data_IF_465229697123
#
_entry.id   IF_465229697123
#
_cell.length_a   1.000
_cell.length_b   1.000
_cell.length_c   1.000
_cell.angle_alpha   90.00
_cell.angle_beta   90.00
_cell.angle_gamma   90.00
#
_symmetry.space_group_name_H-M   'P 1'
#
loop_
_entity.id
_entity.type
_entity.pdbx_description
1 polymer ?
#
# COMPACT_ATOMS: atom_id res chain seq x y z
N UNK A 1 1.57 25.85 -12.54
CA UNK A 1 2.24 24.73 -12.60
C UNK A 1 1.03 23.93 -11.63
N UNK A 2 0.43 22.89 -12.34
CA UNK A 2 -0.18 21.60 -11.53
C UNK A 2 0.49 20.96 -10.79
N UNK A 3 0.53 20.96 -9.15
CA UNK A 3 1.32 19.84 -8.65
C UNK A 3 1.31 18.44 -9.06
N UNK A 4 2.73 18.16 -9.15
CA UNK A 4 2.70 16.46 -8.99
C UNK A 4 1.57 15.56 -8.89
N UNK A 5 1.57 15.49 -7.50
CA UNK A 5 0.19 15.13 -6.47
C UNK A 5 -1.02 15.31 -7.56
N UNK A 6 -1.44 16.50 -8.05
CA UNK A 6 -2.44 16.44 -8.72
C UNK A 6 -2.56 15.12 -9.91
N UNK A 7 -1.91 15.69 -10.38
CA UNK A 7 -1.22 15.10 -12.03
C UNK A 7 -1.19 13.06 -11.62
N UNK A 8 -0.30 12.53 -10.43
CA UNK A 8 -0.71 11.35 -9.83
C UNK A 8 -2.50 11.05 -9.80
N UNK A 9 -2.77 11.68 -9.15
CA UNK A 9 -4.11 11.39 -8.52
C UNK A 9 -5.42 11.51 -9.75
N UNK A 10 -5.18 12.22 -10.68
CA UNK A 10 -5.96 12.16 -12.12
C UNK A 10 -5.38 10.90 -12.76
N UNK A 11 -4.31 10.65 -12.64
CA UNK A 11 -4.11 9.25 -13.21
C UNK A 11 -4.29 8.39 -12.64
N UNK A 12 -4.47 8.15 -11.15
CA UNK A 12 -4.77 7.03 -10.05
C UNK A 12 -6.49 6.84 -10.31
N UNK A 13 -7.54 7.99 -10.82
CA UNK A 13 -8.71 7.82 -10.87
C UNK A 13 -9.02 7.35 -12.36
N UNK A 14 -8.53 7.54 -12.93
CA UNK A 14 -8.66 6.56 -14.49
C UNK A 14 -8.23 4.82 -14.30
N UNK A 15 -7.11 4.75 -13.49
CA UNK A 15 -7.05 3.67 -13.27
C UNK A 15 -7.68 2.84 -12.63
N UNK A 16 -8.35 3.36 -11.50
CA UNK A 16 -9.44 2.17 -10.84
C UNK A 16 -10.92 2.49 -11.28
N UNK A 17 -11.13 3.53 -12.20
CA UNK A 17 -12.11 3.36 -12.71
C UNK A 17 -12.15 1.80 -13.93
N UNK A 18 -10.44 1.91 -14.32
CA UNK A 18 -10.72 0.62 -15.67
C UNK A 18 -10.36 -0.73 -14.61
N UNK A 19 -9.60 -0.45 -13.33
CA UNK A 19 -9.58 -2.03 -12.53
C UNK A 19 -11.58 -2.29 -12.27
N UNK A 20 -12.63 -1.01 -11.47
CA UNK A 20 -13.23 -2.13 -11.50
C UNK A 20 -14.01 -2.09 -12.49
N UNK A 21 -14.19 -2.15 -13.72
CA UNK A 21 -14.48 -2.08 -15.25
C UNK A 21 -14.23 -3.87 -14.83
N UNK A 22 -13.20 -4.11 -14.97
CA UNK A 22 -12.46 -5.83 -15.08
C UNK A 22 -12.78 -6.28 -14.15
N UNK A 23 -13.01 -5.96 -12.67
CA UNK A 23 -13.04 -7.04 -11.65
C UNK A 23 -13.98 -5.98 -10.71
N UNK A 24 -15.46 -6.21 -10.81
CA UNK A 24 -16.07 -5.54 -9.51
C UNK A 24 -15.92 -5.56 -7.96
N UNK A 25 -16.30 -4.40 -6.96
CA UNK A 25 -15.83 -4.12 -5.80
C UNK A 25 -16.65 -5.12 -5.15
N UNK A 26 -17.56 -5.99 -5.38
CA UNK A 26 -18.55 -6.98 -4.86
C UNK A 26 -17.23 -8.05 -4.49
N UNK A 27 -16.73 -8.46 -5.75
CA UNK A 27 -15.53 -9.60 -5.75
C UNK A 27 -14.63 -9.87 -4.82
N UNK A 28 -14.07 -8.60 -5.38
CA UNK A 28 -12.89 -8.05 -3.87
C UNK A 28 -13.32 -8.31 -2.41
N UNK A 29 -14.90 -8.06 -2.15
CA UNK A 29 -15.08 -7.91 -1.20
C UNK A 29 -15.61 -9.21 -0.73
N UNK A 30 -15.70 -10.36 -1.24
CA UNK A 30 -16.07 -11.38 -1.32
C UNK A 30 -14.75 -12.21 -0.90
N UNK A 31 -13.94 -11.96 -1.71
CA UNK A 31 -12.46 -12.89 -2.03
C UNK A 31 -11.97 -11.93 -0.91
N UNK A 32 -11.82 -11.11 0.17
CA UNK A 32 -11.36 -10.16 1.12
C UNK A 32 -11.65 -10.65 2.39
N UNK A 33 -12.90 -11.69 2.82
CA UNK A 33 -13.45 -12.34 3.80
C UNK A 33 -13.01 -13.50 4.46
N UNK A 34 -11.72 -13.93 3.13
CA UNK A 34 -11.07 -15.17 3.79
C UNK A 34 -10.13 -14.38 4.78
N UNK A 35 -10.33 -14.91 6.16
CA UNK A 35 -9.09 -14.70 7.25
C UNK A 35 -8.12 -15.42 6.67
N UNK A 36 -7.07 -14.64 6.09
CA UNK A 36 -5.61 -14.04 6.31
C UNK A 36 -4.83 -13.44 7.75
N UNK A 37 -4.40 -14.04 8.35
CA UNK A 37 -3.54 -13.54 9.35
C UNK A 37 -2.80 -12.36 9.71
N UNK A 38 -3.30 -11.05 10.06
CA UNK A 38 -2.95 -9.92 9.58
C UNK A 38 -1.47 -9.35 10.61
N UNK A 39 -0.59 -8.51 10.16
CA UNK A 39 0.78 -8.55 11.28
C UNK A 39 0.33 -6.87 11.49
N UNK A 40 0.70 -6.56 12.79
CA UNK A 40 0.21 -5.51 13.21
C UNK A 40 1.64 -4.46 13.09
N UNK A 41 1.55 -3.98 12.19
CA UNK A 41 2.63 -2.80 12.07
C UNK A 41 3.04 -1.81 13.08
N UNK A 42 2.22 -1.45 14.03
CA UNK A 42 2.71 -0.79 15.18
C UNK A 42 3.84 -1.74 16.46
N UNK A 43 3.03 -2.88 16.24
CA UNK A 43 3.02 -3.93 17.69
C UNK A 43 4.58 -4.44 16.61
N UNK A 44 4.85 -4.42 15.57
CA UNK A 44 6.53 -4.85 15.22
C UNK A 44 7.37 -3.81 15.28
N UNK A 45 6.96 -2.39 14.85
CA UNK A 45 7.73 -1.13 15.14
C UNK A 45 7.70 -1.36 16.35
N UNK A 46 7.30 -1.65 17.69
CA UNK A 46 7.25 -0.99 19.36
C UNK A 46 7.99 -2.25 19.70
N UNK A 47 8.08 -3.13 19.36
CA UNK A 47 8.93 -4.24 19.75
C UNK A 47 9.83 -4.73 19.20
N UNK A 48 10.48 -3.68 17.93
CA UNK A 48 11.92 -3.68 17.32
C UNK A 48 12.79 -2.87 18.01
N UNK A 49 14.04 -2.95 18.25
CA UNK A 49 15.07 -2.13 18.68
C UNK A 49 15.45 -1.31 17.68
N UNK A 50 15.26 -1.54 15.72
CA UNK A 50 15.50 -0.79 15.12
C UNK A 50 14.89 0.34 14.49
N UNK A 51 13.57 -0.10 14.54
CA UNK A 51 11.84 0.64 14.22
C UNK A 51 12.40 1.09 12.71
N UNK A 52 13.21 0.45 12.02
CA UNK A 52 13.36 0.68 10.59
C UNK A 52 11.68 0.27 9.55
N UNK A 53 11.56 1.25 8.89
CA UNK A 53 10.73 0.88 7.83
C UNK A 53 11.34 0.62 6.45
N UNK A 54 11.43 -0.37 5.63
CA UNK A 54 12.56 -0.83 4.60
C UNK A 54 11.84 -0.79 3.22
N UNK A 55 12.35 0.74 2.54
CA UNK A 55 11.50 0.75 1.18
C UNK A 55 11.70 0.25 0.14
N UNK A 56 11.02 -1.18 -0.51
CA UNK A 56 11.02 -1.34 -1.54
C UNK A 56 10.78 -0.68 -2.90
N UNK A 57 11.13 0.11 -3.73
CA UNK A 57 11.22 0.97 -4.93
C UNK A 57 11.49 0.78 -6.30
N UNK A 58 11.11 0.75 -7.49
CA UNK A 58 12.27 0.67 -8.45
C UNK A 58 12.47 1.81 -9.06
N UNK A 59 11.29 2.95 -9.23
CA UNK A 59 11.38 4.31 -9.55
C UNK A 59 11.02 5.60 -8.99
N UNK A 60 11.06 6.60 -9.17
CA UNK A 60 10.66 7.75 -8.75
C UNK A 60 10.72 8.88 -9.92
N UNK A 61 9.57 9.83 -9.48
CA UNK A 61 9.75 10.90 -10.57
C UNK A 61 10.59 11.95 -10.66
N UNK A 62 11.39 11.66 -9.49
CA UNK A 62 12.89 13.01 -9.15
C UNK A 62 13.91 12.49 -9.62
N UNK A 63 14.03 10.65 -9.43
CA UNK A 63 15.16 10.22 -10.26
C UNK A 63 14.88 9.21 -11.29
N UNK A 64 13.88 9.07 -11.76
CA UNK A 64 14.12 7.82 -12.54
C UNK A 64 13.38 6.83 -12.42
N UNK A 65 14.36 5.82 -13.12
CA UNK A 65 14.72 4.33 -12.55
C UNK A 65 15.90 4.23 -11.76
N UNK A 66 16.06 3.79 -10.32
CA UNK A 66 16.68 3.72 -9.56
C UNK A 66 17.13 1.96 -9.89
N UNK A 67 16.46 1.14 -9.85
CA UNK A 67 16.56 -0.65 -9.96
C UNK A 67 15.36 -1.25 -10.88
N UNK A 68 15.33 -0.77 -12.14
CA UNK A 68 14.34 -1.41 -13.12
C UNK A 68 13.93 -3.10 -12.86
N UNK A 69 14.86 -3.47 -12.64
CA UNK A 69 14.97 -5.35 -12.62
C UNK A 69 15.35 -6.04 -11.21
N UNK A 70 14.69 -4.62 -10.51
CA UNK A 70 14.76 -5.10 -8.73
C UNK A 70 13.62 -6.30 -8.58
N UNK A 71 13.68 -7.39 -8.01
CA UNK A 71 12.74 -8.23 -7.40
C UNK A 71 12.47 -8.03 -6.20
N UNK A 72 10.70 -8.08 -6.29
CA UNK A 72 10.00 -7.84 -4.86
C UNK A 72 9.85 -9.62 -4.08
N UNK A 73 11.07 -11.03 -4.61
CA UNK A 73 10.18 -11.90 -4.20
C UNK A 73 12.01 -11.95 -3.37
N UNK A 74 12.91 -11.02 -3.94
CA UNK A 74 13.99 -11.16 -3.42
C UNK A 74 14.79 -10.24 -2.53
N UNK A 75 14.08 -8.60 -2.91
CA UNK A 75 14.95 -7.43 -1.84
C UNK A 75 13.75 -7.53 -0.67
N UNK A 76 12.57 -7.75 -0.20
CA UNK A 76 12.04 -7.39 0.54
C UNK A 76 12.55 -8.52 1.55
N UNK A 77 13.01 -9.98 1.30
CA UNK A 77 13.38 -10.45 2.26
C UNK A 77 14.63 -10.40 2.91
N UNK A 78 15.71 -9.65 2.03
CA UNK A 78 16.83 -9.35 2.16
C UNK A 78 16.67 -8.19 3.49
N UNK A 79 15.76 -7.19 3.17
CA UNK A 79 15.48 -6.17 4.07
C UNK A 79 15.08 -7.09 5.48
N UNK A 80 14.14 -7.95 5.62
CA UNK A 80 14.09 -9.14 6.75
C UNK A 80 15.10 -9.03 7.05
N UNK A 81 16.18 -9.65 7.06
CA UNK A 81 17.32 -10.08 6.98
C UNK A 81 18.37 -9.38 7.72
N UNK A 82 18.37 -8.32 6.72
CA UNK A 82 18.90 -7.10 7.78
C UNK A 82 18.84 -6.18 8.69
N UNK A 83 17.45 -6.62 9.23
CA UNK A 83 16.73 -6.12 10.76
C UNK A 83 15.87 -4.80 10.63
N UNK A 84 15.26 -5.00 9.36
CA UNK A 84 13.69 -4.04 9.05
C UNK A 84 12.70 -4.57 9.98
N UNK A 85 11.81 -3.84 10.35
CA UNK A 85 10.93 -3.75 10.99
C UNK A 85 9.70 -3.70 10.33
N UNK A 86 9.74 -3.41 9.65
CA UNK A 86 8.39 -2.91 8.82
C UNK A 86 8.90 -2.82 7.24
N UNK A 87 7.70 -3.70 5.87
CA UNK A 87 8.28 -3.35 4.94
C UNK A 87 7.67 -2.67 3.88
N UNK A 88 7.75 -1.25 3.63
CA UNK A 88 7.01 -0.79 2.62
C UNK A 88 7.32 -0.83 1.04
N UNK A 89 5.83 -1.30 0.41
CA UNK A 89 6.16 -2.04 -0.84
C UNK A 89 5.65 -0.86 -2.13
N UNK A 90 5.76 -0.46 -2.37
CA UNK A 90 5.32 0.71 -3.67
C UNK A 90 4.31 -0.04 -4.59
N UNK A 91 3.23 0.01 -4.84
CA UNK A 91 2.61 -0.75 -5.84
C UNK A 91 1.64 0.52 -6.86
N UNK A 92 2.11 1.39 -7.12
CA UNK A 92 2.23 2.66 -8.02
C UNK A 92 2.84 2.43 -9.17
N UNK A 93 2.66 1.67 -10.09
CA UNK A 93 3.29 1.60 -11.44
C UNK A 93 4.03 2.60 -12.24
N UNK A 94 2.81 3.56 -12.46
CA UNK A 94 3.40 4.91 -14.00
C UNK A 94 4.20 5.61 -13.46
N UNK A 95 4.40 6.05 -11.76
CA UNK A 95 5.31 7.15 -11.14
C UNK A 95 6.05 6.27 -10.15
N UNK A 96 5.99 5.14 -10.24
CA UNK A 96 7.04 4.56 -9.42
C UNK A 96 7.69 2.90 -9.68
N UNK A 97 7.22 2.51 -10.82
CA UNK A 97 7.15 1.27 -11.24
C UNK A 97 7.19 -0.08 -10.70
N UNK A 98 6.17 0.51 -9.52
CA UNK A 98 5.24 -0.55 -8.53
C UNK A 98 3.91 -1.35 -9.39
N UNK A 99 3.83 -2.60 -8.68
CA UNK A 99 2.45 -3.05 -9.19
C UNK A 99 1.79 -3.95 -7.95
N UNK A 100 0.77 -4.23 -7.97
CA UNK A 100 0.41 -5.19 -6.58
C UNK A 100 0.73 -6.51 -6.39
N UNK A 101 1.17 -7.07 -7.70
CA UNK A 101 1.99 -8.24 -7.64
C UNK A 101 2.90 -8.61 -6.82
N UNK A 102 3.94 -7.57 -6.96
CA UNK A 102 4.88 -6.94 -5.60
C UNK A 102 5.14 -7.23 -4.36
N UNK A 103 3.57 -6.83 -3.93
CA UNK A 103 3.26 -7.66 -2.32
C UNK A 103 2.84 -9.29 -2.52
N UNK A 104 2.30 -9.37 -3.67
CA UNK A 104 1.75 -11.09 -3.64
C UNK A 104 3.22 -11.78 -4.03
N UNK A 105 4.06 -11.66 -4.53
CA UNK A 105 5.33 -12.28 -4.52
C UNK A 105 6.35 -12.05 -3.13
N UNK A 106 6.03 -10.99 -2.51
CA UNK A 106 7.13 -10.78 -1.42
C UNK A 106 6.30 -11.35 -0.10
N UNK A 107 4.91 -11.59 -0.34
CA UNK A 107 3.86 -11.83 1.10
C UNK A 107 4.61 -13.45 1.38
N UNK A 108 4.84 -14.26 0.81
CA UNK A 108 5.29 -15.71 1.30
C UNK A 108 6.87 -16.10 1.97
N UNK A 109 7.26 -14.85 1.27
CA UNK A 109 9.16 -15.00 1.89
C UNK A 109 9.09 -14.19 3.04
N UNK A 110 7.89 -13.38 3.22
CA UNK A 110 8.91 -12.71 4.46
C UNK A 110 7.70 -12.85 5.88
N UNK A 111 8.14 -12.36 6.87
CA UNK A 111 7.10 -12.42 8.11
C UNK A 111 6.67 -11.28 8.65
N UNK A 112 7.76 -10.42 8.11
CA UNK A 112 7.07 -9.16 8.70
C UNK A 112 5.66 -7.86 8.33
N UNK A 113 5.23 -7.45 8.46
CA UNK A 113 4.23 -6.63 8.32
C UNK A 113 4.36 -5.45 7.12
N UNK A 114 3.53 -5.60 5.80
CA UNK A 114 3.65 -4.99 4.10
C UNK A 114 2.61 -3.54 4.79
N UNK A 115 3.43 -2.86 4.50
CA UNK A 115 2.67 -1.53 4.11
C UNK A 115 2.43 -1.57 2.82
N UNK A 116 1.30 -1.47 2.13
CA UNK A 116 1.51 -1.02 0.79
C UNK A 116 1.42 0.52 0.54
N UNK A 117 2.01 1.32 -0.23
CA UNK A 117 2.71 1.97 -0.83
C UNK A 117 2.35 2.73 -2.13
N UNK A 118 1.36 3.51 -1.56
CA UNK A 118 0.37 3.51 -2.92
C UNK A 118 -0.33 5.28 -2.87
N UNK A 119 -1.19 5.85 -3.82
CA UNK A 119 -2.12 7.06 -3.49
C UNK A 119 -3.47 6.31 -3.10
N UNK A 120 -3.67 5.94 -2.43
CA UNK A 120 -5.19 5.29 -2.02
C UNK A 120 -6.25 6.68 -1.95
N UNK A 121 -7.03 7.15 -3.00
CA UNK A 121 -7.94 7.26 -3.34
C UNK A 121 -9.17 7.26 -3.18
N UNK A 122 -9.95 5.29 -3.01
CA UNK A 122 -10.94 4.76 -3.25
C UNK A 122 -10.49 3.78 -2.10
N UNK A 123 -12.11 3.12 -1.58
CA UNK A 123 -11.91 1.81 -0.76
C UNK A 123 -11.64 0.65 -1.63
N UNK A 124 -11.98 0.88 -2.71
CA UNK A 124 -11.73 -0.31 -3.84
C UNK A 124 -10.19 -1.23 -3.83
N UNK A 125 -9.47 -0.13 -3.56
CA UNK A 125 -7.81 -0.38 -3.46
C UNK A 125 -7.35 -0.80 -1.80
N UNK A 126 -8.36 -0.63 -0.76
CA UNK A 126 -8.44 -1.24 0.64
C UNK A 126 -8.52 -2.68 0.24
N UNK A 127 -9.71 -3.34 -0.22
CA UNK A 127 -9.82 -4.37 -0.46
C UNK A 127 -8.98 -5.33 -1.53
N UNK A 128 -8.44 -4.46 -2.62
CA UNK A 128 -7.17 -4.80 -3.02
C UNK A 128 -6.00 -5.00 -2.39
N UNK A 129 -5.36 -4.01 -1.39
CA UNK A 129 -4.07 -4.47 -0.21
C UNK A 129 -4.33 -5.36 0.77
N UNK A 130 -5.79 -5.63 0.73
CA UNK A 130 -6.32 -7.05 1.25
C UNK A 130 -5.95 -8.07 1.31
N UNK A 131 -6.22 -8.55 -0.25
CA UNK A 131 -6.20 -9.53 -1.35
C UNK A 131 -5.04 -10.11 -1.67
N UNK A 132 -3.60 -8.68 -1.69
CA UNK A 132 -2.77 -9.31 -2.15
C UNK A 132 -1.65 -9.37 -0.40
N UNK A 133 -2.40 -9.24 0.34
CA UNK A 133 -1.62 -9.56 1.83
C UNK A 133 -1.02 -8.57 2.48
N UNK A 134 -1.30 -7.53 1.79
CA UNK A 134 -0.71 -6.12 2.60
C UNK A 134 -1.55 -6.31 4.07
N UNK A 135 -0.64 -5.51 5.46
CA UNK A 135 -1.22 -5.31 6.65
C UNK A 135 -1.67 -3.89 6.98
N UNK A 136 -1.18 -3.34 6.25
CA UNK A 136 -1.68 -1.75 6.53
C UNK A 136 -1.21 -0.85 5.00
N UNK A 137 -1.82 -0.08 4.85
CA UNK A 137 -2.20 1.14 3.53
C UNK A 137 -1.32 2.47 4.23
N UNK A 138 -1.08 3.43 3.62
CA UNK A 138 -0.56 4.86 3.69
C UNK A 138 -1.70 5.59 2.85
N UNK A 139 -2.01 6.31 3.65
CA UNK A 139 -3.55 7.60 3.75
C UNK A 139 -2.63 8.66 3.66
N UNK A 140 -2.68 9.22 2.53
CA UNK A 140 -2.36 10.62 1.92
C UNK A 140 -3.55 11.67 2.40
N UNK A 141 -3.35 12.69 3.76
CA UNK A 141 -4.58 13.88 3.61
C UNK A 141 -4.67 14.55 2.55
N UNK A 142 -3.88 15.34 1.81
CA UNK A 142 -3.26 15.72 0.49
C UNK A 142 -4.41 15.40 -0.50
N UNK A 143 -4.34 13.63 -0.65
CA UNK A 143 -5.00 13.04 -2.15
C UNK A 143 -6.63 12.60 -1.84
N UNK A 144 -6.86 13.14 -0.03
CA UNK A 144 -8.14 12.53 0.19
C UNK A 144 -8.98 13.58 0.68
N UNK A 145 -8.94 15.15 -0.20
CA UNK A 145 -9.67 15.88 0.26
C UNK A 145 -11.01 15.97 -0.22
N UNK A 146 -11.65 15.16 -0.75
CA UNK A 146 -12.99 14.87 -0.94
C UNK A 146 -13.64 13.16 -1.06
N UNK A 147 -13.15 12.42 -0.56
CA UNK A 147 -13.76 11.25 -0.66
C UNK A 147 -13.76 10.41 0.96
N UNK A 148 -12.56 10.09 1.20
CA UNK A 148 -12.62 9.15 2.52
C UNK A 148 -12.60 9.74 4.11
N UNK A 149 -12.00 11.03 4.39
CA UNK A 149 -11.68 11.37 5.42
C UNK A 149 -13.50 11.85 5.99
N UNK A 150 -14.38 11.82 5.25
CA UNK A 150 -15.78 12.09 4.95
C UNK A 150 -16.68 11.29 5.73
N UNK A 151 -16.19 9.88 5.60
CA UNK A 151 -17.04 8.70 5.53
C UNK A 151 -16.31 7.64 6.96
N UNK A 152 -15.03 7.89 7.08
CA UNK A 152 -14.21 7.07 8.29
C UNK A 152 -14.96 8.29 9.85
N UNK A 153 -15.73 7.12 10.39
CA UNK A 153 -15.87 8.28 11.65
C UNK A 153 -14.14 8.01 12.82
N UNK A 154 -13.79 9.30 12.91
CA UNK A 154 -13.20 9.50 13.65
C UNK A 154 -12.69 8.69 14.87
N UNK A 155 -11.88 8.01 15.54
CA UNK A 155 -11.73 7.22 16.52
C UNK A 155 -12.10 8.31 18.05
N UNK A 156 -11.85 9.77 17.35
CA UNK A 156 -12.66 10.53 18.85
C UNK A 156 -13.88 11.07 18.91
N UNK A 157 -14.76 10.97 17.45
CA UNK A 157 -16.15 10.87 17.54
C UNK A 157 -17.01 9.87 18.44
N UNK A 158 -16.27 8.66 19.05
CA UNK A 158 -16.75 7.01 20.12
C UNK A 158 -16.59 8.03 21.56
N UNK A 159 -16.24 8.84 21.96
CA UNK A 159 -16.56 9.60 22.80
C UNK A 159 -17.39 10.72 23.41
N UNK A 160 -18.73 10.65 23.49
CA UNK A 160 -19.89 11.72 23.54
C UNK A 160 -21.07 10.31 23.45
N UNK A 161 -21.23 9.70 24.71
CA UNK A 161 -22.22 9.36 25.24
C UNK A 161 -21.85 8.79 26.74
#
# INVERSE_FOLDING_TARGET
>A
MTDILDEIIAHKRLEIEQQKAAISQELLINNCNEPMPRRSMRASLSASPSGIIAEFKRRSPSKGWIKENAQADIIPPAYEMAGASVLSILTDENFFGGNLKDIRAARPQVSLPILRKDFIIDEYQLYQACIVGADAVLLIAAALRNCLLYTSPSPRDRSVS
#
